data_IF_734798063456
#
_entry.id   IF_734798063456
#
_cell.length_a   1.000
_cell.length_b   1.000
_cell.length_c   1.000
_cell.angle_alpha   90.00
_cell.angle_beta   90.00
_cell.angle_gamma   90.00
#
_symmetry.space_group_name_H-M   'P 1'
#
loop_
_entity.id
_entity.type
_entity.pdbx_description
1 polymer ?
#
# COMPACT_ATOMS: atom_id res chain seq x y z
N UNK A 1 -19.71 -1.77 -3.80
CA UNK A 1 -18.94 -1.76 -2.21
C UNK A 1 -18.09 -0.67 -2.03
N UNK A 2 -18.46 0.50 -1.47
CA UNK A 2 -17.97 1.79 -1.26
C UNK A 2 -16.64 1.19 -0.47
N UNK A 3 -15.65 2.22 -0.79
CA UNK A 3 -14.32 1.72 0.02
C UNK A 3 -14.19 2.16 1.64
N UNK A 4 -13.91 1.76 2.29
CA UNK A 4 -13.99 2.04 3.89
C UNK A 4 -12.53 3.20 3.73
N UNK A 5 -13.29 3.87 4.55
CA UNK A 5 -12.08 5.18 4.73
C UNK A 5 -11.08 4.41 6.04
N UNK A 6 -9.86 4.86 6.26
CA UNK A 6 -9.18 4.28 7.18
C UNK A 6 -7.83 5.20 7.67
N UNK A 7 -7.59 5.38 8.88
CA UNK A 7 -6.90 6.05 9.44
C UNK A 7 -5.51 4.78 9.76
N UNK A 8 -4.08 4.57 9.23
CA UNK A 8 -3.68 3.46 9.33
C UNK A 8 -2.72 3.60 10.77
N UNK A 9 -2.73 2.43 11.53
CA UNK A 9 -2.08 2.05 13.15
C UNK A 9 -0.42 1.19 12.09
N UNK A 10 -1.15 0.01 12.94
CA UNK A 10 0.08 -1.60 12.22
C UNK A 10 -0.53 -1.55 10.88
N UNK A 11 -1.45 -1.55 10.44
CA UNK A 11 -2.10 -2.03 9.10
C UNK A 11 -2.63 -3.20 8.96
N UNK A 12 -2.97 -3.82 10.24
CA UNK A 12 -3.34 -5.62 10.45
C UNK A 12 -4.92 -5.54 9.56
N UNK A 13 -5.77 -4.68 10.17
CA UNK A 13 -7.15 -4.35 9.76
C UNK A 13 -7.18 -3.63 8.39
N UNK A 14 -6.59 -2.74 7.94
CA UNK A 14 -6.84 -2.30 6.38
C UNK A 14 -6.12 -3.31 5.10
N UNK A 15 -7.20 -3.19 4.63
CA UNK A 15 -6.61 -3.85 3.13
C UNK A 15 -5.85 -2.52 2.04
N UNK A 16 -4.69 -3.10 1.82
CA UNK A 16 -4.06 -2.08 1.22
C UNK A 16 -4.22 -1.69 -0.17
N UNK A 17 -4.93 -3.00 -1.01
CA UNK A 17 -5.51 -2.39 -2.36
C UNK A 17 -7.07 -1.87 -2.23
N UNK A 18 -7.67 -1.91 -1.49
CA UNK A 18 -9.36 -2.27 -1.55
C UNK A 18 -10.33 -1.00 -0.52
N UNK A 19 -9.14 -0.55 0.28
CA UNK A 19 -9.89 0.45 1.60
C UNK A 19 -9.15 1.96 1.19
N UNK A 20 -9.48 2.46 1.41
CA UNK A 20 -9.05 4.05 1.30
C UNK A 20 -8.56 4.76 2.57
N UNK A 21 -7.08 4.29 2.63
CA UNK A 21 -6.35 4.90 3.42
C UNK A 21 -4.92 5.51 3.46
N UNK A 22 -4.74 6.04 1.87
CA UNK A 22 -3.81 6.96 1.40
C UNK A 22 -4.28 7.89 0.40
N UNK A 23 -4.56 8.73 0.82
CA UNK A 23 -5.09 9.86 0.03
C UNK A 23 -6.66 9.69 -0.10
N UNK A 24 -7.28 9.57 -1.33
CA UNK A 24 -8.80 10.20 -1.57
C UNK A 24 -9.52 9.13 -2.34
N UNK A 25 -9.02 7.80 -2.63
CA UNK A 25 -9.52 6.72 -3.19
C UNK A 25 -8.78 5.57 -3.09
N UNK A 26 -8.83 4.64 -2.92
CA UNK A 26 -8.43 3.12 -3.27
C UNK A 26 -6.90 3.19 -4.25
N UNK A 27 -6.05 2.24 -3.73
CA UNK A 27 -5.03 2.80 -4.42
C UNK A 27 -4.84 1.76 -5.55
N UNK A 28 -5.84 0.72 -5.71
CA UNK A 28 -5.86 -0.02 -7.26
C UNK A 28 -6.93 0.52 -8.05
N UNK A 29 -7.32 1.53 -7.62
CA UNK A 29 -8.04 2.80 -8.40
C UNK A 29 -7.61 3.50 -9.12
N UNK A 30 -6.24 4.05 -8.49
CA UNK A 30 -4.98 5.20 -9.01
C UNK A 30 -3.95 4.53 -9.31
N UNK A 31 -3.53 3.72 -8.95
CA UNK A 31 -2.32 2.79 -9.53
C UNK A 31 -2.70 1.16 -9.94
N UNK A 32 -4.18 1.34 -11.03
CA UNK A 32 -4.44 -0.11 -11.58
C UNK A 32 -3.52 -1.07 -12.14
N UNK A 33 -2.24 -0.61 -12.94
CA UNK A 33 -1.22 -1.25 -13.71
C UNK A 33 -0.52 -2.38 -12.58
N UNK A 34 -0.40 -1.41 -11.52
CA UNK A 34 0.65 -2.08 -10.49
C UNK A 34 -0.41 -2.82 -9.70
N UNK A 35 -1.55 -2.14 -9.16
CA UNK A 35 -2.56 -3.56 -8.85
C UNK A 35 -2.62 -5.10 -10.19
N UNK A 36 -2.45 -4.44 -11.06
CA UNK A 36 -2.22 -6.04 -11.75
C UNK A 36 -1.11 -6.62 -11.61
N UNK A 37 -0.13 -6.50 -11.70
CA UNK A 37 1.10 -7.06 -11.85
C UNK A 37 1.28 -7.14 -10.50
N UNK A 38 0.88 -6.77 -9.36
CA UNK A 38 0.80 -7.09 -8.12
C UNK A 38 0.73 -8.92 -7.07
N UNK A 39 1.43 -9.57 -6.58
CA UNK A 39 1.46 -10.21 -6.06
C UNK A 39 0.62 -11.06 -5.19
N UNK A 40 0.18 -10.03 -4.36
CA UNK A 40 -0.72 -9.80 -3.34
C UNK A 40 -1.80 -9.12 -3.68
N UNK A 41 -2.94 -9.02 -4.48
CA UNK A 41 -4.26 -8.37 -4.53
C UNK A 41 -5.02 -8.10 -3.69
N UNK A 42 -5.32 -8.80 -2.29
CA UNK A 42 -6.10 -8.92 -1.31
C UNK A 42 -4.98 -8.93 0.07
N UNK A 43 -3.65 -8.16 -0.19
CA UNK A 43 -3.10 -8.14 1.20
C UNK A 43 -3.38 -7.11 1.58
N UNK A 44 -3.24 -7.04 3.46
CA UNK A 44 -3.36 -5.60 4.40
C UNK A 44 -2.34 -5.33 4.20
N UNK A 45 -2.49 -3.45 4.85
CA UNK A 45 -1.21 -2.80 4.66
C UNK A 45 0.49 -3.31 5.10
N UNK A 46 -0.12 -4.01 6.69
CA UNK A 46 1.36 -4.22 7.38
C UNK A 46 1.88 -5.31 6.23
N UNK A 47 1.35 -6.10 5.71
CA UNK A 47 1.88 -7.17 4.74
C UNK A 47 3.06 -6.69 3.52
N UNK A 48 3.04 -5.11 3.37
CA UNK A 48 3.76 -4.84 2.08
C UNK A 48 4.68 -3.62 2.87
N UNK A 49 5.02 -3.64 4.24
CA UNK A 49 5.62 -2.88 5.11
C UNK A 49 6.86 -3.72 5.45
N UNK A 50 8.44 -3.76 5.05
CA UNK A 50 9.36 -4.20 5.53
C UNK A 50 9.68 -3.37 6.86
N UNK A 51 9.69 -4.03 7.96
CA UNK A 51 10.00 -3.32 8.86
C UNK A 51 11.52 -3.56 9.18
N UNK A 52 12.55 -2.71 9.52
CA UNK A 52 14.03 -2.96 10.15
C UNK A 52 13.84 -2.24 11.30
N UNK A 53 15.39 -2.32 11.53
CA UNK A 53 16.25 -1.35 12.86
C UNK A 53 16.53 -0.21 12.31
N UNK A 54 15.74 0.91 12.37
CA UNK A 54 16.24 2.70 12.81
C UNK A 54 15.08 3.06 11.44
N UNK A 55 14.82 1.80 10.32
CA UNK A 55 14.03 2.65 9.48
C UNK A 55 13.48 1.55 8.79
N UNK A 56 11.54 1.61 8.31
CA UNK A 56 10.99 0.86 7.59
C UNK A 56 10.97 1.24 6.00
N UNK A 57 10.82 0.16 4.92
CA UNK A 57 10.42 0.56 3.81
C UNK A 57 8.97 -0.11 2.85
N UNK A 58 8.31 0.21 2.71
CA UNK A 58 7.07 -0.30 1.28
C UNK A 58 8.13 -1.12 0.34
N UNK A 59 7.24 -2.43 -0.05
CA UNK A 59 7.74 -3.18 -0.86
C UNK A 59 6.67 -4.00 -1.57
N UNK A 60 6.44 -3.50 -2.46
CA UNK A 60 5.37 -3.84 -3.67
C UNK A 60 6.26 -5.28 -4.11
N UNK A 61 5.55 -5.85 -3.99
CA UNK A 61 5.93 -7.09 -5.13
C UNK A 61 5.27 -7.14 -6.17
N UNK A 62 5.82 -7.29 -6.96
CA UNK A 62 5.70 -7.71 -9.19
C UNK A 62 5.41 -9.06 -9.54
N UNK A 63 4.98 -9.74 -9.87
CA UNK A 63 4.63 -11.01 -10.69
C UNK A 63 5.98 -11.11 -11.75
N UNK A 64 6.48 -9.98 -11.95
CA UNK A 64 7.47 -10.29 -12.92
C UNK A 64 8.07 -8.99 -13.17
N UNK A 65 9.26 -8.83 -14.43
CA UNK A 65 9.62 -7.40 -14.65
C UNK A 65 8.74 -6.26 -15.40
N UNK A 66 8.62 -5.02 -14.74
CA UNK A 66 7.73 -3.91 -15.51
C UNK A 66 8.93 -3.33 -16.53
N UNK A 67 7.77 -3.39 -17.24
CA UNK A 67 8.13 -2.28 -18.46
C UNK A 67 8.64 -1.18 -17.99
N UNK A 68 9.43 0.28 -18.57
CA UNK A 68 9.69 1.08 -17.73
C UNK A 68 8.49 2.46 -17.79
N UNK A 69 7.52 1.78 -18.13
CA UNK A 69 6.28 3.09 -17.63
C UNK A 69 5.61 2.39 -16.42
N UNK A 70 5.11 1.19 -16.05
CA UNK A 70 5.38 0.65 -15.35
C UNK A 70 5.92 1.00 -13.99
N UNK A 71 7.58 0.93 -14.48
CA UNK A 71 7.87 0.80 -13.32
C UNK A 71 8.27 2.80 -12.57
N UNK A 72 8.29 3.41 -13.37
CA UNK A 72 7.80 4.91 -13.22
C UNK A 72 6.93 4.96 -11.86
N UNK A 73 5.65 4.86 -12.98
CA UNK A 73 4.56 4.24 -11.96
C UNK A 73 4.55 4.14 -10.84
N UNK A 74 5.06 2.93 -10.38
CA UNK A 74 5.44 2.33 -9.00
C UNK A 74 6.67 2.99 -8.49
N UNK A 75 7.48 3.65 -8.88
CA UNK A 75 8.09 5.06 -8.39
C UNK A 75 7.15 5.70 -7.55
N UNK A 76 6.59 6.39 -7.96
CA UNK A 76 5.63 7.26 -7.81
C UNK A 76 4.22 6.87 -6.92
N UNK A 77 4.14 5.79 -6.77
CA UNK A 77 3.20 4.77 -5.74
C UNK A 77 3.87 5.06 -4.63
N UNK A 78 5.09 4.40 -4.68
CA UNK A 78 6.17 4.25 -3.23
C UNK A 78 7.05 5.64 -2.77
N UNK A 79 6.99 6.90 -3.61
CA UNK A 79 7.04 8.21 -3.11
C UNK A 79 5.47 8.63 -2.41
N UNK A 80 4.52 7.99 -3.06
CA UNK A 80 3.72 8.62 -1.81
C UNK A 80 3.28 7.51 -0.41
N UNK A 81 3.69 6.34 -0.82
CA UNK A 81 3.55 5.42 0.71
C UNK A 81 4.55 6.26 1.40
N UNK A 82 5.38 6.89 1.41
CA UNK A 82 7.01 7.02 1.97
C UNK A 82 6.42 8.41 3.00
N UNK A 83 4.98 8.74 2.95
CA UNK A 83 4.59 9.56 3.98
C UNK A 83 4.34 9.02 4.87
N UNK A 84 3.57 7.93 4.72
CA UNK A 84 3.22 6.92 6.09
C UNK A 84 4.43 5.81 6.72
N UNK A 85 4.19 6.12 7.68
CA UNK A 85 5.46 5.11 8.50
C UNK A 85 4.34 4.29 9.40
N UNK A 86 4.34 2.90 9.58
CA UNK A 86 3.74 1.89 10.65
C UNK A 86 3.80 2.45 11.84
N UNK A 87 2.97 1.92 12.83
CA UNK A 87 2.84 2.26 14.09
C UNK A 87 3.19 0.83 14.58
N UNK A 88 4.19 -0.27 15.18
CA UNK A 88 3.82 -1.35 15.81
C UNK A 88 2.99 -1.10 16.90
N UNK A 89 1.70 -2.08 17.07
CA UNK A 89 1.23 -2.36 18.14
C UNK A 89 -0.39 -1.11 18.17
N UNK A 90 -0.29 -0.12 17.75
CA UNK A 90 -1.37 0.91 17.17
C UNK A 90 -2.52 0.21 16.05
N UNK A 91 -3.56 0.11 16.73
CA UNK A 91 -4.70 -0.15 16.03
C UNK A 91 -5.00 0.54 14.69
N UNK A 92 -5.20 0.01 13.58
CA UNK A 92 -6.02 0.79 12.63
C UNK A 92 -7.64 1.44 12.73
N UNK A 93 -7.90 2.32 12.55
CA UNK A 93 -9.11 2.97 12.70
C UNK A 93 -10.02 3.40 10.94
N UNK A 94 -10.89 3.35 11.20
CA UNK A 94 -12.29 3.66 10.39
C UNK A 94 -12.38 5.76 10.53
N UNK A 95 -12.28 5.95 10.03
CA UNK A 95 -12.78 7.67 9.57
C UNK A 95 -14.26 8.16 8.78
#
# INVERSE_FOLDING_TARGET
MDAVRWSVGDGRETSFWHDTWLGDSPLKDRFGDIYQQSCSKQGIVQSFWCAQPGEGHWNVRTRGRLDEETAILLSDMLRELSIVKLAAGVRDSMV
#
